data_IF_158784742706
#
_entry.id   IF_158784742706
#
_cell.length_a   1.000
_cell.length_b   1.000
_cell.length_c   1.000
_cell.angle_alpha   90.00
_cell.angle_beta   90.00
_cell.angle_gamma   90.00
#
_symmetry.space_group_name_H-M   'P 1'
#
loop_
_entity.id
_entity.type
_entity.pdbx_description
1 polymer ?
#
# COMPACT_ATOMS: atom_id res chain seq x y z
N UNK A 1 -15.28 11.23 3.60
CA UNK A 1 -14.59 11.56 3.87
C UNK A 1 -13.31 10.70 4.16
N UNK A 2 -12.70 10.39 3.09
CA UNK A 2 -11.77 9.80 3.24
C UNK A 2 -10.29 10.46 3.32
N UNK A 3 -10.16 11.63 2.48
CA UNK A 3 -8.72 12.35 2.76
C UNK A 3 -8.75 12.93 4.52
N UNK A 4 -9.70 13.19 5.25
CA UNK A 4 -9.90 13.56 6.12
C UNK A 4 -8.88 12.52 7.49
N UNK A 5 -9.54 11.54 7.16
CA UNK A 5 -9.15 10.28 7.94
C UNK A 5 -8.02 9.64 7.71
N UNK A 6 -6.91 9.97 6.59
CA UNK A 6 -6.22 10.01 5.79
C UNK A 6 -4.94 10.90 6.87
N UNK A 7 -5.39 12.21 6.98
CA UNK A 7 -4.65 12.99 7.83
C UNK A 7 -4.88 13.00 9.31
N UNK A 8 -6.02 12.28 9.82
CA UNK A 8 -6.29 11.89 11.33
C UNK A 8 -5.15 10.43 11.27
N UNK A 9 -4.45 9.91 10.45
CA UNK A 9 -4.05 8.88 10.58
C UNK A 9 -4.67 7.25 11.11
N UNK A 10 -6.28 7.58 11.00
CA UNK A 10 -7.29 6.84 11.40
C UNK A 10 -6.95 5.34 10.05
N UNK A 11 -6.32 5.10 9.02
CA UNK A 11 -6.36 4.02 8.22
C UNK A 11 -4.70 3.06 8.41
N UNK A 12 -5.38 2.11 8.18
CA UNK A 12 -4.15 1.01 8.31
C UNK A 12 -3.40 1.33 7.15
N UNK A 13 -1.96 1.27 6.93
CA UNK A 13 -1.11 1.50 6.17
C UNK A 13 -1.38 0.93 5.01
N UNK A 14 -2.05 -0.31 4.86
CA UNK A 14 -2.46 -0.86 3.51
C UNK A 14 -3.30 -0.25 3.00
N UNK A 15 -4.87 0.22 3.86
CA UNK A 15 -5.75 0.82 2.85
C UNK A 15 -5.30 2.55 3.09
N UNK A 16 -4.68 3.03 3.40
CA UNK A 16 -4.06 4.25 3.26
C UNK A 16 -3.07 4.35 1.91
N UNK A 17 -2.48 3.52 1.77
CA UNK A 17 -1.81 2.83 0.09
C UNK A 17 -2.95 2.96 -0.38
N UNK A 18 -4.16 1.86 -0.49
CA UNK A 18 -5.17 1.77 -1.39
C UNK A 18 -6.19 3.08 -1.85
N UNK A 19 -5.97 3.65 -1.04
CA UNK A 19 -6.47 5.51 -1.01
C UNK A 19 -5.73 5.97 -2.18
N UNK A 20 -4.38 6.39 -1.63
CA UNK A 20 -3.68 6.98 -2.36
C UNK A 20 -4.06 6.55 -3.83
N UNK A 21 -3.48 5.30 -4.20
CA UNK A 21 -3.30 4.97 -5.66
C UNK A 21 -4.65 5.26 -6.76
N UNK A 22 -6.11 4.89 -5.86
CA UNK A 22 -7.12 5.74 -6.18
C UNK A 22 -7.63 7.22 -6.37
N UNK A 23 -6.89 7.56 -5.78
CA UNK A 23 -7.08 9.61 -5.15
C UNK A 23 -6.41 9.92 -6.45
N UNK A 24 -4.77 9.16 -6.47
CA UNK A 24 -3.54 9.81 -7.83
C UNK A 24 -4.25 9.44 -9.13
N UNK A 25 -5.00 8.36 -9.28
CA UNK A 25 -5.61 7.94 -10.20
C UNK A 25 -6.98 8.90 -11.05
N UNK A 26 -7.29 9.10 -9.65
CA UNK A 26 -8.66 10.39 -10.50
C UNK A 26 -7.73 11.81 -11.26
N UNK A 27 -6.83 12.08 -10.51
CA UNK A 27 -6.49 13.20 -10.33
C UNK A 27 -5.40 13.41 -11.57
N UNK A 28 -4.88 12.00 -12.37
CA UNK A 28 -4.71 12.00 -13.58
C UNK A 28 -5.55 11.70 -14.58
N UNK A 29 -6.52 10.98 -14.35
CA UNK A 29 -7.71 11.09 -15.43
C UNK A 29 -8.41 12.56 -15.45
N UNK A 30 -8.44 13.59 -14.22
CA UNK A 30 -8.64 14.92 -14.74
C UNK A 30 -7.83 15.68 -15.30
N UNK A 31 -6.60 15.41 -14.83
CA UNK A 31 -5.44 16.25 -15.61
C UNK A 31 -5.60 15.96 -17.19
N UNK A 32 -5.70 14.72 -17.45
CA UNK A 32 -5.66 14.57 -18.99
C UNK A 32 -6.76 15.17 -19.72
N UNK A 33 -7.86 15.19 -19.18
CA UNK A 33 -9.19 15.78 -19.66
C UNK A 33 -9.57 17.06 -19.71
N UNK A 34 -8.20 17.81 -19.02
CA UNK A 34 -8.04 19.21 -18.84
C UNK A 34 -7.32 19.48 -20.50
N UNK A 35 -8.64 20.49 -20.97
CA UNK A 35 -7.53 20.94 -22.35
C UNK A 35 -6.39 22.19 -22.10
N UNK A 36 -6.68 22.86 -20.96
CA UNK A 36 -5.40 23.85 -20.81
C UNK A 36 -4.22 22.93 -20.84
N UNK A 37 -4.35 21.74 -20.09
CA UNK A 37 -2.58 21.19 -20.08
C UNK A 37 -2.02 20.59 -21.20
N UNK A 38 -0.91 20.80 -21.76
CA UNK A 38 0.13 20.27 -22.70
C UNK A 38 -0.30 18.92 -23.12
N UNK A 39 0.09 18.68 -24.15
CA UNK A 39 -0.03 16.98 -24.58
C UNK A 39 1.56 16.26 -24.17
N UNK A 40 2.45 17.29 -23.91
CA UNK A 40 3.96 16.53 -23.10
C UNK A 40 3.42 16.64 -21.64
N UNK A 41 2.82 17.08 -20.93
CA UNK A 41 2.31 16.78 -19.72
C UNK A 41 1.64 15.90 -19.33
N UNK A 42 0.64 15.92 -20.23
CA UNK A 42 -0.41 14.01 -20.75
C UNK A 42 0.43 13.55 -20.79
N UNK A 43 1.42 12.74 -21.68
CA UNK A 43 2.13 12.23 -21.73
C UNK A 43 2.52 11.72 -20.32
N UNK A 44 3.55 12.41 -20.15
CA UNK A 44 4.17 12.47 -18.48
C UNK A 44 3.37 11.60 -17.44
N UNK A 45 2.26 12.31 -17.14
CA UNK A 45 1.63 11.79 -16.22
C UNK A 45 0.50 10.38 -17.13
N UNK A 46 0.53 10.15 -17.93
CA UNK A 46 0.00 8.74 -18.32
C UNK A 46 1.12 7.39 -18.12
N UNK A 47 2.79 7.83 -18.26
CA UNK A 47 3.88 7.51 -18.17
C UNK A 47 4.26 6.93 -16.44
N UNK A 48 3.40 7.96 -15.86
CA UNK A 48 3.57 7.98 -14.11
C UNK A 48 2.48 7.22 -13.52
N UNK A 49 1.27 6.84 -14.24
CA UNK A 49 0.23 5.90 -13.63
C UNK A 49 0.85 5.11 -14.25
N UNK A 50 1.76 4.13 -15.07
CA UNK A 50 1.51 2.99 -15.42
C UNK A 50 2.82 2.43 -14.52
N UNK A 51 3.23 3.52 -14.43
CA UNK A 51 4.77 2.65 -13.14
C UNK A 51 3.61 2.30 -11.79
N UNK A 52 3.04 3.30 -11.28
CA UNK A 52 2.32 3.00 -9.97
C UNK A 52 1.38 2.27 -10.13
N UNK A 53 0.62 1.79 -11.14
CA UNK A 53 -0.44 0.68 -11.56
C UNK A 53 0.56 -0.75 -11.46
N UNK A 54 1.69 -0.63 -12.06
CA UNK A 54 2.87 -1.71 -11.99
C UNK A 54 3.31 -2.37 -10.45
N UNK A 55 3.64 -1.01 -9.73
CA UNK A 55 4.44 -1.24 -8.33
C UNK A 55 3.07 -2.08 -7.65
N UNK A 56 1.67 -1.30 -8.11
CA UNK A 56 0.53 -1.54 -6.76
C UNK A 56 0.43 -3.13 -7.44
N UNK A 57 0.37 -4.02 -8.45
CA UNK A 57 0.20 -5.00 -9.12
C UNK A 57 1.64 -6.26 -8.45
N UNK A 58 2.72 -5.54 -8.63
CA UNK A 58 4.12 -5.83 -7.40
C UNK A 58 3.69 -6.08 -6.20
N UNK A 59 3.26 -5.06 -5.41
CA UNK A 59 2.81 -5.44 -4.07
C UNK A 59 1.70 -6.37 -3.54
N UNK A 60 0.35 -6.27 -4.75
CA UNK A 60 -0.46 -7.43 -4.51
C UNK A 60 0.10 -8.79 -4.91
N UNK A 61 0.97 -8.70 -5.52
CA UNK A 61 1.26 -10.29 -5.56
C UNK A 61 2.04 -10.83 -4.69
N UNK A 62 2.29 -10.17 -3.82
CA UNK A 62 3.07 -10.89 -2.62
C UNK A 62 4.82 -10.26 -2.96
N UNK A 63 5.16 -9.72 -4.22
CA UNK A 63 6.31 -9.48 -4.41
C UNK A 63 7.38 -9.20 -3.24
N UNK A 64 7.13 -8.37 -2.97
CA UNK A 64 7.62 -7.34 -1.71
C UNK A 64 7.26 -7.97 -0.04
N UNK A 65 6.27 -8.79 -0.20
CA UNK A 65 6.22 -9.46 1.31
C UNK A 65 7.27 -10.84 1.29
N UNK A 66 7.84 -10.93 0.82
CA UNK A 66 9.36 -12.17 1.03
C UNK A 66 9.77 -11.24 0.95
N UNK A 67 9.98 -11.01 2.41
CA UNK A 67 11.26 -10.15 2.88
C UNK A 67 11.57 -12.06 3.77
N UNK A 68 13.22 -12.69 3.80
CA UNK A 68 13.18 -13.68 4.94
C UNK A 68 12.52 -13.03 5.71
N UNK A 69 11.90 -14.00 7.00
CA UNK A 69 11.42 -13.84 8.12
C UNK A 69 12.75 -14.23 9.31
N UNK A 70 14.23 -13.07 8.75
CA UNK A 70 15.53 -13.02 9.93
C UNK A 70 15.40 -11.80 10.71
N UNK A 71 14.37 -11.72 11.59
CA UNK A 71 14.81 -10.76 12.74
C UNK A 71 13.40 -10.46 13.49
N UNK A 72 12.98 -11.96 14.43
CA UNK A 72 12.74 -11.54 15.37
C UNK A 72 12.65 -13.17 16.71
N UNK A 73 14.15 -13.27 16.92
CA UNK A 73 14.71 -14.28 17.86
C UNK A 73 14.19 -13.79 19.12
N UNK A 74 13.37 -14.54 19.84
CA UNK A 74 13.22 -14.52 21.08
C UNK A 74 11.58 -14.04 21.61
N UNK A 75 10.98 -14.88 21.77
CA UNK A 75 10.03 -14.64 22.46
C UNK A 75 9.13 -16.32 23.17
N UNK A 76 9.69 -16.76 24.36
CA UNK A 76 9.86 -17.82 24.76
C UNK A 76 8.29 -18.40 24.85
N UNK A 77 7.97 -19.74 23.93
CA UNK A 77 6.98 -20.19 23.96
C UNK A 77 7.22 -21.60 25.08
N UNK A 78 7.01 -21.14 26.16
CA UNK A 78 6.83 -23.01 27.09
C UNK A 78 5.72 -23.21 26.01
N UNK A 79 6.45 -24.40 26.10
CA UNK A 79 5.58 -25.87 25.50
C UNK A 79 4.95 -26.35 26.21
N UNK A 80 3.40 -26.45 25.72
CA UNK A 80 1.75 -26.85 26.39
C UNK A 80 1.74 -28.63 27.14
N UNK A 81 3.37 -29.30 27.10
CA UNK A 81 3.66 -30.22 28.01
C UNK A 81 3.77 -29.63 29.46
N UNK A 82 3.88 -28.62 29.41
CA UNK A 82 3.91 -27.88 30.93
C UNK A 82 2.99 -27.54 31.92
N UNK A 83 1.55 -27.66 31.05
CA UNK A 83 0.07 -27.42 31.94
C UNK A 83 -0.70 -28.61 32.65
N UNK A 84 0.14 -29.81 32.64
CA UNK A 84 -0.92 -30.98 33.22
C UNK A 84 -0.05 -31.43 34.49
N UNK A 85 0.88 -30.77 35.07
CA UNK A 85 0.97 -31.04 36.78
C UNK A 85 1.18 -29.60 37.42
N UNK A 86 -0.34 -29.81 38.04
CA UNK A 86 -0.34 -28.80 39.01
C UNK A 86 -1.74 -29.42 39.71
N UNK A 87 -1.92 -30.58 40.46
CA UNK A 87 -2.71 -31.26 41.40
C UNK A 87 -3.12 -30.06 42.07
#
# INVERSE_FOLDING_TARGET
MVLARMNQGLLEPDQMRRHIVFIQHQLVMAAIRDPAISSEIKTALLSFQDMTVRDSIEDRRGSKRRRPREASLGQDRVPLSVVRNSA
#
